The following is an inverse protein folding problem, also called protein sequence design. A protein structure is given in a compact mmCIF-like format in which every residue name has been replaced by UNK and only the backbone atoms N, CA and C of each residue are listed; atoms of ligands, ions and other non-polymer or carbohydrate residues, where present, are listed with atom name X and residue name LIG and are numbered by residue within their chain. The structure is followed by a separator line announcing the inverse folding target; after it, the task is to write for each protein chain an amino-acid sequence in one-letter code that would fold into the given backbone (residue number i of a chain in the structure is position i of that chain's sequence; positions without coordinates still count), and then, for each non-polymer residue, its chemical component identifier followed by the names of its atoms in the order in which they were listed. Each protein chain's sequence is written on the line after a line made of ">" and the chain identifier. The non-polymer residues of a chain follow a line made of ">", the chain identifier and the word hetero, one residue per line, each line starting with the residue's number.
data_IF_805373354389
#
_entry.id   IF_805373354389
#
_cell.length_a   1.000
_cell.length_b   1.000
_cell.length_c   1.000
_cell.angle_alpha   90.00
_cell.angle_beta   90.00
_cell.angle_gamma   90.00
#
_symmetry.space_group_name_H-M   'P 1'
#
loop_
_entity.id
_entity.type
_entity.pdbx_description
1 polymer ?
#
# COMPACT_ATOMS: atom_id res chain seq x y z
N UNK A 1 -20.59 -0.83 4.10
CA UNK A 1 -20.83 -2.06 4.55
C UNK A 1 -19.98 -3.18 4.95
N UNK A 2 -19.42 -3.47 4.56
CA UNK A 2 -18.81 -4.62 4.87
C UNK A 2 -18.12 -4.75 6.00
N UNK A 3 -17.20 -3.39 6.12
CA UNK A 3 -16.05 -3.10 6.83
C UNK A 3 -16.79 -3.23 7.97
N UNK A 4 -17.49 -2.19 8.37
CA UNK A 4 -18.32 -1.63 9.47
C UNK A 4 -19.00 -2.69 10.21
N UNK A 5 -19.43 -4.01 9.29
CA UNK A 5 -20.21 -5.24 9.85
C UNK A 5 -18.95 -6.11 10.57
N UNK A 6 -18.16 -6.23 9.41
CA UNK A 6 -17.06 -7.06 10.12
C UNK A 6 -16.25 -6.08 11.54
N UNK A 7 -16.30 -4.81 11.96
CA UNK A 7 -16.05 -4.36 12.66
C UNK A 7 -16.80 -4.24 14.44
N UNK A 8 -18.72 -4.73 13.98
CA UNK A 8 -19.33 -4.78 15.01
C UNK A 8 -19.68 -6.28 15.18
N UNK A 9 -19.47 -7.02 14.21
CA UNK A 9 -19.42 -8.17 14.76
C UNK A 9 -18.22 -8.70 15.65
N UNK A 10 -16.85 -8.19 15.87
CA UNK A 10 -15.91 -8.51 16.73
C UNK A 10 -15.89 -7.80 17.95
N UNK A 11 -16.53 -6.59 17.81
CA UNK A 11 -16.94 -5.67 18.97
C UNK A 11 -17.13 -6.33 19.68
N UNK A 12 -18.95 -6.97 19.08
CA UNK A 12 -20.39 -7.10 19.64
C UNK A 12 -19.32 -8.66 20.20
N UNK A 13 -19.00 -9.64 19.44
CA UNK A 13 -18.99 -10.75 20.08
C UNK A 13 -17.88 -10.80 21.35
N UNK A 14 -16.95 -10.40 21.14
CA UNK A 14 -15.74 -10.13 22.34
C UNK A 14 -16.50 -8.89 23.67
N UNK A 15 -17.37 -8.09 23.32
CA UNK A 15 -17.44 -7.62 24.22
C UNK A 15 -19.40 -8.30 25.69
N UNK A 16 -19.72 -8.67 24.57
CA UNK A 16 -21.14 -9.18 24.78
C UNK A 16 -21.12 -10.55 25.09
N UNK A 17 -20.14 -11.63 24.15
CA UNK A 17 -20.37 -13.15 24.50
C UNK A 17 -18.51 -13.65 25.06
N UNK A 18 -17.78 -12.52 25.12
CA UNK A 18 -16.21 -13.10 26.02
C UNK A 18 -15.68 -13.76 25.14
N UNK A 19 -15.77 -14.29 23.64
CA UNK A 19 -15.09 -14.97 22.54
C UNK A 19 -13.37 -14.75 22.67
N UNK A 20 -13.23 -14.39 23.13
CA UNK A 20 -11.44 -13.98 23.52
C UNK A 20 -10.39 -15.16 23.03
N UNK A 21 -10.96 -15.93 23.46
CA UNK A 21 -9.95 -17.45 22.58
C UNK A 21 -10.25 -17.02 21.02
N UNK A 22 -11.52 -16.95 20.49
CA UNK A 22 -11.77 -17.06 18.88
C UNK A 22 -11.34 -15.97 18.37
N UNK A 23 -11.19 -14.60 18.54
CA UNK A 23 -10.52 -13.46 18.46
C UNK A 23 -9.07 -13.27 18.32
N UNK A 24 -8.88 -13.49 19.44
CA UNK A 24 -7.08 -13.32 19.98
C UNK A 24 -6.28 -14.62 19.74
N UNK A 25 -6.87 -15.71 19.39
CA UNK A 25 -6.01 -16.77 19.53
C UNK A 25 -6.39 -17.91 17.97
N UNK A 26 -7.83 -17.94 17.79
CA UNK A 26 -7.98 -19.14 16.63
C UNK A 26 -8.38 -18.29 15.42
N UNK A 27 -8.85 -16.81 15.25
CA UNK A 27 -9.14 -16.17 13.83
C UNK A 27 -7.26 -15.71 13.59
N UNK A 28 -6.60 -15.23 14.06
CA UNK A 28 -5.38 -15.45 13.85
C UNK A 28 -4.69 -15.93 13.05
N UNK A 29 -4.18 -17.41 13.75
CA UNK A 29 -3.89 -18.54 12.89
C UNK A 29 -4.40 -19.19 11.82
N UNK A 30 -5.89 -18.63 11.97
CA UNK A 30 -6.38 -19.31 10.62
C UNK A 30 -6.30 -18.24 9.80
N UNK A 31 -6.19 -17.01 9.70
CA UNK A 31 -5.74 -16.18 8.96
C UNK A 31 -4.29 -16.41 8.24
N UNK A 32 -3.41 -16.34 9.43
CA UNK A 32 -1.82 -16.84 8.61
C UNK A 32 -2.12 -18.08 7.84
N UNK A 33 -2.38 -19.08 8.06
CA UNK A 33 -2.74 -20.21 7.34
C UNK A 33 -3.40 -20.37 6.14
N UNK A 34 -4.69 -19.19 6.16
CA UNK A 34 -5.11 -18.83 4.86
C UNK A 34 -4.48 -18.16 4.20
N UNK A 35 -3.98 -17.52 4.75
CA UNK A 35 -3.15 -16.34 3.53
C UNK A 35 -2.02 -16.98 2.93
N UNK A 36 -0.78 -17.87 3.57
CA UNK A 36 0.26 -19.28 3.65
C UNK A 36 -0.04 -20.27 2.47
N UNK A 37 -1.09 -20.09 2.62
CA UNK A 37 -1.82 -20.87 1.18
C UNK A 37 -2.06 -20.71 0.04
N UNK A 38 -2.96 -19.53 0.64
CA UNK A 38 -3.66 -18.65 -0.67
C UNK A 38 -2.26 -18.36 -1.30
N UNK A 39 -1.36 -17.91 -0.98
CA UNK A 39 0.17 -17.44 -1.65
C UNK A 39 0.55 -18.51 -2.35
N UNK A 40 0.98 -19.64 -2.13
CA UNK A 40 1.18 -20.51 -2.88
C UNK A 40 0.77 -21.01 -3.44
N UNK A 41 -0.73 -21.22 -3.66
CA UNK A 41 -1.68 -21.55 -4.60
C UNK A 41 -1.33 -20.77 -5.62
N UNK A 42 -1.66 -19.50 -5.57
CA UNK A 42 -1.90 -18.01 -6.66
C UNK A 42 -0.60 -18.10 -7.27
N UNK A 43 0.74 -18.13 -6.62
CA UNK A 43 2.19 -18.73 -7.35
C UNK A 43 2.57 -19.53 -8.32
N UNK A 44 1.73 -20.86 -7.48
CA UNK A 44 1.85 -22.07 -8.43
C UNK A 44 1.06 -21.93 -9.77
N UNK A 45 -0.43 -21.37 -9.37
CA UNK A 45 -1.34 -21.48 -10.51
C UNK A 45 -0.82 -20.04 -11.35
N UNK A 46 -0.22 -19.17 -11.54
CA UNK A 46 0.49 -18.26 -12.03
C UNK A 46 1.80 -18.82 -12.54
N UNK A 47 2.73 -19.83 -12.12
CA UNK A 47 3.69 -20.48 -12.90
C UNK A 47 3.40 -21.32 -13.82
N UNK A 48 2.42 -21.81 -13.22
CA UNK A 48 1.26 -22.95 -14.32
C UNK A 48 0.88 -22.55 -15.81
N UNK A 49 0.74 -20.82 -15.88
CA UNK A 49 0.10 -20.32 -16.58
C UNK A 49 1.00 -20.49 -18.11
N UNK A 50 0.10 -20.81 -19.38
CA UNK A 50 1.40 -20.95 -20.29
C UNK A 50 1.89 -19.38 -20.86
N UNK A 51 3.04 -19.11 -20.96
CA UNK A 51 3.97 -17.81 -20.82
C UNK A 51 3.68 -17.75 -22.69
N UNK A 52 2.96 -16.76 -23.39
CA UNK A 52 3.31 -16.36 -24.80
C UNK A 52 4.47 -16.13 -25.13
N UNK A 53 4.85 -16.12 -26.31
CA UNK A 53 6.37 -16.06 -27.28
C UNK A 53 7.00 -15.16 -26.33
N UNK A 54 8.14 -14.68 -26.15
CA UNK A 54 8.19 -13.35 -25.29
C UNK A 54 9.29 -12.78 -26.70
N UNK A 55 7.84 -11.68 -27.62
CA UNK A 55 8.41 -10.80 -28.21
C UNK A 55 8.03 -9.47 -27.66
N UNK A 56 9.47 -9.34 -26.82
CA UNK A 56 9.10 -8.09 -26.22
C UNK A 56 9.73 -6.60 -26.75
N UNK A 57 8.61 -5.71 -26.88
CA UNK A 57 8.70 -4.77 -27.29
C UNK A 57 9.84 -3.74 -26.66
N UNK A 58 10.92 -3.76 -27.52
CA UNK A 58 12.05 -2.97 -26.88
C UNK A 58 11.65 -1.48 -26.93
N UNK A 59 11.61 -0.89 -25.75
CA UNK A 59 11.52 0.87 -25.92
C UNK A 59 13.00 1.16 -25.93
N UNK A 60 13.49 1.70 -27.18
CA UNK A 60 15.25 2.65 -27.20
C UNK A 60 16.25 1.42 -27.01
N UNK A 61 16.19 0.08 -28.18
CA UNK A 61 16.93 -0.73 -28.65
C UNK A 61 17.84 -0.16 -29.27
N UNK A 62 18.92 0.67 -28.65
CA UNK A 62 20.03 1.36 -29.63
C UNK A 62 21.61 0.85 -28.79
N UNK A 63 21.66 -0.20 -28.02
CA UNK A 63 23.15 -0.79 -28.05
C UNK A 63 23.59 -1.40 -29.36
N UNK A 64 22.78 -1.69 -30.48
CA UNK A 64 23.29 -2.36 -31.49
C UNK A 64 23.69 -1.19 -32.27
N UNK A 65 23.25 0.21 -32.00
CA UNK A 65 23.38 1.48 -32.41
C UNK A 65 24.23 2.61 -32.16
N UNK A 66 25.38 2.49 -32.48
CA UNK A 66 26.27 3.46 -31.92
C UNK A 66 25.72 4.69 -31.86
N UNK A 67 25.59 5.55 -32.59
CA UNK A 67 24.72 7.25 -33.00
C UNK A 67 23.49 7.31 -32.43
N UNK A 68 23.19 6.02 -31.63
CA UNK A 68 21.75 6.61 -30.92
C UNK A 68 22.04 6.47 -29.42
N UNK A 69 21.41 7.45 -28.71
CA UNK A 69 21.58 7.54 -27.41
C UNK A 69 20.75 6.46 -26.36
N UNK A 70 21.37 5.31 -26.23
CA UNK A 70 20.63 4.35 -25.86
C UNK A 70 20.04 5.09 -24.33
N UNK A 71 18.35 4.27 -24.09
CA UNK A 71 18.33 4.46 -22.21
C UNK A 71 18.42 3.55 -21.53
N UNK A 72 19.42 3.59 -20.67
CA UNK A 72 20.25 2.40 -20.10
C UNK A 72 19.17 1.92 -18.90
N UNK A 73 18.24 2.31 -18.57
CA UNK A 73 17.07 2.25 -17.48
C UNK A 73 15.58 1.82 -17.89
N UNK A 74 15.35 2.37 -19.23
CA UNK A 74 13.90 1.51 -20.10
C UNK A 74 14.36 0.65 -20.42
N UNK A 75 15.55 0.17 -20.63
CA UNK A 75 15.89 -0.78 -21.74
C UNK A 75 17.47 -1.66 -21.12
N UNK A 76 17.65 -2.10 -20.14
CA UNK A 76 18.78 -2.49 -19.62
C UNK A 76 19.63 -3.21 -20.11
N UNK A 77 20.86 -3.24 -20.68
CA UNK A 77 21.74 -3.87 -21.20
C UNK A 77 22.44 -5.05 -20.53
N UNK A 78 22.22 -4.13 -18.76
CA UNK A 78 23.24 -5.03 -18.08
C UNK A 78 22.40 -5.31 -16.94
N UNK A 79 22.94 -6.02 -16.11
CA UNK A 79 21.96 -6.60 -14.75
C UNK A 79 22.27 -5.59 -13.84
N UNK A 80 22.87 -4.09 -13.79
CA UNK A 80 22.88 -3.20 -12.56
C UNK A 80 21.94 -2.39 -13.18
N UNK A 81 21.56 -2.08 -15.06
CA UNK A 81 20.74 -1.50 -15.18
C UNK A 81 19.69 -1.87 -14.78
N UNK A 82 19.01 -3.19 -14.80
CA UNK A 82 17.63 -3.90 -14.79
C UNK A 82 17.46 -3.83 -13.08
N UNK A 83 18.77 -3.73 -12.30
CA UNK A 83 18.31 -3.75 -10.59
C UNK A 83 17.97 -1.96 -10.94
N UNK A 84 18.93 -1.24 -11.43
CA UNK A 84 18.11 0.06 -11.30
C UNK A 84 16.85 0.81 -11.68
N UNK A 85 16.33 0.07 -13.03
CA UNK A 85 15.28 -0.13 -13.43
C UNK A 85 13.98 -0.28 -12.09
N UNK A 86 13.99 -2.10 -11.83
CA UNK A 86 13.27 -2.36 -10.64
C UNK A 86 13.56 -1.52 -9.52
N UNK A 87 14.54 -1.17 -8.92
CA UNK A 87 14.51 0.03 -8.20
C UNK A 87 13.85 1.31 -8.01
N UNK A 88 13.54 1.85 -9.62
CA UNK A 88 13.07 3.01 -9.72
C UNK A 88 11.53 2.54 -9.96
N UNK A 89 11.14 1.30 -9.97
CA UNK A 89 9.76 0.83 -10.43
C UNK A 89 9.13 0.47 -9.14
N UNK A 90 10.08 0.01 -8.46
CA UNK A 90 9.39 -0.45 -7.11
C UNK A 90 9.77 0.83 -6.27
N UNK A 91 9.95 1.61 -5.47
CA UNK A 91 10.18 2.56 -4.98
C UNK A 91 9.82 3.91 -5.48
N UNK A 92 9.74 3.95 -6.46
CA UNK A 92 9.28 5.66 -6.97
C UNK A 92 8.19 5.66 -8.25
N UNK A 93 7.40 4.33 -8.23
CA UNK A 93 6.66 3.85 -9.57
C UNK A 93 6.82 4.97 -10.54
N UNK A 94 7.86 4.88 -11.24
CA UNK A 94 8.44 5.59 -12.05
C UNK A 94 7.67 5.57 -13.70
N UNK A 95 7.07 4.39 -13.73
CA UNK A 95 6.37 4.12 -14.87
C UNK A 95 4.96 4.95 -14.53
N UNK A 96 4.55 4.94 -13.43
CA UNK A 96 3.27 5.51 -13.40
C UNK A 96 3.83 7.61 -13.41
N UNK A 97 4.65 7.60 -12.94
CA UNK A 97 4.97 9.40 -13.37
C UNK A 97 5.08 9.64 -14.55
N UNK A 98 5.14 9.00 -15.86
CA UNK A 98 5.07 9.25 -16.80
C UNK A 98 4.17 8.72 -17.43
N UNK A 99 3.14 8.45 -17.02
CA UNK A 99 1.80 7.98 -17.40
C UNK A 99 0.64 9.57 -18.11
N UNK A 100 0.93 9.47 -19.32
CA UNK A 100 0.48 10.24 -20.06
C UNK A 100 -1.15 10.29 -20.26
N UNK A 101 -1.83 10.83 -19.62
CA UNK A 101 -3.51 10.95 -19.96
C UNK A 101 -3.74 11.64 -21.69
N UNK A 102 -4.42 11.06 -22.15
CA UNK A 102 -4.87 11.64 -23.74
C UNK A 102 -6.55 12.71 -23.01
N UNK A 103 -6.18 13.63 -22.67
CA UNK A 103 -7.09 15.17 -22.87
C UNK A 103 -7.33 15.61 -24.31
N UNK A 104 -8.45 15.37 -24.79
CA UNK A 104 -8.96 15.95 -26.23
C UNK A 104 -9.51 17.69 -26.24
N UNK A 105 -8.40 18.37 -25.74
CA UNK A 105 -8.69 19.98 -25.91
C UNK A 105 -9.04 20.43 -27.04
N UNK A 106 -10.03 21.51 -26.78
CA UNK A 106 -10.41 22.40 -27.67
C UNK A 106 -9.23 23.57 -27.68
N UNK A 107 -8.39 23.89 -28.96
CA UNK A 107 -7.49 24.95 -29.15
C UNK A 107 -7.92 26.21 -29.03
N UNK A 108 -7.65 27.08 -27.93
CA UNK A 108 -8.17 28.71 -28.42
C UNK A 108 -9.71 28.93 -28.06
N UNK A 109 -10.38 29.30 -27.22
CA UNK A 109 -12.20 29.64 -27.67
C UNK A 109 -12.35 30.67 -28.43
N UNK A 110 -10.79 30.85 -29.33
CA UNK A 110 -11.17 31.95 -30.44
C UNK A 110 -11.03 31.14 -32.04
N UNK A 111 -10.46 30.01 -31.99
CA UNK A 111 -10.30 29.15 -33.24
C UNK A 111 -11.24 28.49 -33.08
N UNK A 112 -12.63 28.23 -33.97
CA UNK A 112 -13.61 27.68 -34.03
C UNK A 112 -13.00 26.66 -35.55
N UNK A 113 -12.19 25.91 -35.55
CA UNK A 113 -11.20 24.99 -36.36
C UNK A 113 -11.32 24.11 -35.88
N UNK A 114 -12.60 22.80 -35.68
CA UNK A 114 -11.73 21.13 -35.97
C UNK A 114 -10.37 20.67 -36.08
N UNK A 115 -9.40 20.93 -34.75
CA UNK A 115 -8.40 20.15 -34.67
C UNK A 115 -8.46 19.97 -32.84
N UNK A 116 -9.01 18.81 -32.93
CA UNK A 116 -8.75 18.28 -31.85
C UNK A 116 -7.33 17.60 -31.37
N UNK A 117 -6.92 18.65 -30.76
CA UNK A 117 -4.89 18.37 -30.52
C UNK A 117 -4.88 17.24 -29.16
N UNK A 118 -4.26 16.26 -29.45
CA UNK A 118 -4.51 15.41 -28.21
C UNK A 118 -3.32 15.63 -26.99
N UNK A 119 -3.78 16.32 -25.82
CA UNK A 119 -3.05 17.02 -24.85
C UNK A 119 -2.62 15.94 -23.77
N UNK A 120 -1.75 15.63 -23.82
CA UNK A 120 -1.06 14.52 -22.85
C UNK A 120 -0.39 15.34 -21.16
N UNK A 121 -1.42 14.88 -20.88
CA UNK A 121 -1.29 15.38 -19.16
C UNK A 121 -0.98 14.37 -18.51
N UNK A 122 0.37 14.05 -17.28
CA UNK A 122 0.64 13.35 -16.69
C UNK A 122 -0.30 13.12 -15.41
N UNK A 123 -0.44 12.24 -14.86
CA UNK A 123 -1.16 11.70 -13.73
C UNK A 123 -0.66 12.12 -12.25
N UNK A 124 -0.06 13.24 -12.34
CA UNK A 124 0.82 13.49 -10.97
C UNK A 124 0.68 13.07 -9.50
N UNK A 125 -0.86 13.70 -9.56
CA UNK A 125 -1.53 13.26 -8.22
C UNK A 125 -1.77 12.04 -8.21
N UNK A 126 -1.75 11.45 -8.80
CA UNK A 126 -1.86 9.66 -8.73
C UNK A 126 -0.96 9.08 -8.45
N UNK A 127 0.37 9.51 -9.34
CA UNK A 127 1.77 9.14 -8.82
C UNK A 127 2.29 9.99 -7.21
N UNK A 128 1.61 10.71 -7.16
CA UNK A 128 2.45 11.35 -5.54
C UNK A 128 1.84 10.37 -4.67
N UNK A 129 0.07 10.68 -4.59
CA UNK A 129 -0.50 9.78 -3.48
C UNK A 129 0.03 8.46 -3.17
N UNK A 130 -0.37 7.93 -4.12
CA UNK A 130 0.42 6.48 -4.44
C UNK A 130 1.60 6.14 -3.70
N UNK A 131 2.78 6.63 -3.96
CA UNK A 131 3.89 6.59 -3.72
C UNK A 131 3.66 7.28 -1.98
N UNK A 132 3.23 8.23 -1.50
CA UNK A 132 3.38 8.37 -0.35
C UNK A 132 2.58 7.59 0.54
N UNK A 133 1.49 6.98 0.16
CA UNK A 133 0.88 6.00 0.84
C UNK A 133 1.49 5.11 0.53
N UNK A 134 2.18 4.65 -0.06
CA UNK A 134 3.37 2.91 -0.45
C UNK A 134 4.14 3.62 1.13
N UNK A 135 5.26 4.70 0.85
CA UNK A 135 5.91 4.75 2.01
C UNK A 135 5.45 4.95 3.70
N UNK A 136 4.00 5.34 3.66
CA UNK A 136 3.79 5.56 5.03
C UNK A 136 3.00 4.33 5.56
N UNK A 137 2.83 3.24 4.21
CA UNK A 137 2.34 2.47 5.18
C UNK A 137 3.81 1.09 5.52
N UNK A 138 4.81 1.07 4.21
CA UNK A 138 5.92 0.72 5.08
C UNK A 138 7.08 1.15 6.53
N UNK A 139 6.68 2.03 6.47
CA UNK A 139 7.49 3.13 8.00
C UNK A 139 6.17 2.30 8.89
N UNK A 140 5.32 2.69 8.80
CA UNK A 140 4.34 2.13 9.77
C UNK A 140 4.16 0.55 9.77
N UNK A 141 3.89 -0.12 8.57
CA UNK A 141 4.62 -1.44 9.33
C UNK A 141 6.10 -2.00 9.69
N UNK A 142 6.93 -1.24 9.24
CA UNK A 142 8.17 -1.57 9.99
C UNK A 142 8.21 -1.24 10.96
N UNK A 143 7.57 -0.42 11.74
CA UNK A 143 7.22 -0.12 13.08
C UNK A 143 6.74 -1.00 14.10
N UNK A 144 5.55 -1.55 13.73
CA UNK A 144 4.39 -2.17 14.00
C UNK A 144 5.71 -3.82 14.36
N UNK A 145 6.61 -4.05 13.50
CA UNK A 145 7.78 -5.01 14.05
C UNK A 145 7.99 -4.62 15.48
N UNK A 146 8.31 -3.50 16.04
CA UNK A 146 8.48 -3.77 16.86
C UNK A 146 7.59 -4.21 18.34
N UNK A 147 6.51 -5.11 18.14
CA UNK A 147 5.49 -5.97 18.72
C UNK A 147 6.08 -7.74 18.55
N UNK A 148 6.90 -7.40 18.05
CA UNK A 148 7.11 -8.94 17.56
C UNK A 148 8.56 -9.43 17.91
N UNK A 149 9.60 -8.53 18.16
CA UNK A 149 10.81 -8.84 19.23
C UNK A 149 10.69 -8.35 20.60
N UNK A 150 10.97 -8.82 21.43
CA UNK A 150 11.27 -8.42 22.90
C UNK A 150 12.45 -7.11 23.00
N UNK A 151 13.10 -6.96 22.35
CA UNK A 151 14.02 -5.91 22.34
C UNK A 151 13.81 -5.22 21.19
N UNK A 152 13.52 -4.07 20.76
CA UNK A 152 13.36 -2.81 19.52
C UNK A 152 14.87 -3.12 18.70
N UNK A 153 14.82 -3.35 17.50
CA UNK A 153 16.31 -2.84 17.39
C UNK A 153 16.67 -1.68 16.62
N UNK A 154 17.49 -1.46 16.85
CA UNK A 154 17.67 -0.37 16.14
C UNK A 154 17.63 1.07 15.40
N UNK A 155 17.48 -0.05 14.36
CA UNK A 155 16.68 0.99 13.29
C UNK A 155 15.19 1.16 13.23
N UNK A 156 14.50 0.16 14.08
CA UNK A 156 13.27 0.81 14.19
C UNK A 156 13.48 2.33 15.24
N UNK A 157 14.00 2.45 15.96
CA UNK A 157 14.25 3.15 16.88
C UNK A 157 14.45 4.76 15.69
N UNK A 158 15.27 4.12 14.83
CA UNK A 158 16.27 5.64 13.94
C UNK A 158 14.56 5.82 13.37
N UNK A 159 13.91 4.93 12.64
CA UNK A 159 12.32 5.43 11.98
C UNK A 159 11.27 6.07 13.08
N UNK A 160 11.73 5.54 14.18
CA UNK A 160 10.43 6.37 14.80
C UNK A 160 11.05 7.99 15.13
N UNK A 161 12.08 8.11 15.40
CA UNK A 161 12.73 9.22 15.77
C UNK A 161 12.73 10.15 14.49
N UNK A 162 12.60 9.98 13.09
CA UNK A 162 12.51 10.45 12.30
C UNK A 162 10.91 10.80 11.73
N UNK A 163 9.93 9.63 12.11
CA UNK A 163 8.85 10.05 12.27
C UNK A 163 7.81 11.04 13.26
N UNK A 164 8.70 10.77 14.31
CA UNK A 164 8.09 11.67 15.81
C UNK A 164 8.72 13.27 15.03
N UNK A 165 8.44 13.58 14.19
CA UNK A 165 8.70 15.10 13.57
C UNK A 165 8.28 16.43 14.26
N UNK A 166 6.60 16.13 14.91
CA UNK A 166 6.46 16.69 16.01
C UNK A 166 6.10 16.31 16.86
N UNK A 167 7.31 16.97 18.37
CA UNK A 167 7.20 16.07 19.26
C UNK A 167 6.15 17.58 20.30
N UNK A 168 5.28 17.21 19.86
CA UNK A 168 4.04 18.27 19.89
C UNK A 168 2.85 17.13 20.97
N UNK A 169 3.14 17.03 22.22
CA UNK A 169 1.99 16.14 23.01
C UNK A 169 2.39 15.14 23.66
N UNK A 170 1.92 14.40 24.62
CA UNK A 170 2.73 12.83 24.66
C UNK A 170 1.33 12.30 24.50
N UNK A 171 0.95 11.34 23.94
CA UNK A 171 2.08 10.86 23.18
C UNK A 171 2.25 11.70 21.99
N UNK A 172 3.65 11.50 21.48
CA UNK A 172 4.32 12.35 20.45
C UNK A 172 3.38 11.97 18.87
N UNK A 173 3.06 12.94 17.94
CA UNK A 173 2.27 12.73 17.12
C UNK A 173 3.51 11.58 15.89
N UNK A 174 2.81 11.02 14.70
CA UNK A 174 4.09 10.39 14.01
C UNK A 174 3.12 11.15 12.69
N UNK A 175 3.74 11.74 11.81
CA UNK A 175 3.53 12.44 10.51
C UNK A 175 2.81 11.03 9.54
N UNK A 176 3.28 10.18 9.98
CA UNK A 176 2.98 8.82 8.83
C UNK A 176 1.59 8.36 9.06
N UNK A 177 0.95 8.55 10.35
CA UNK A 177 -0.58 7.91 10.53
C UNK A 177 -1.45 9.11 9.86
N UNK A 178 -1.15 10.40 9.74
CA UNK A 178 -1.95 11.58 9.08
C UNK A 178 -1.92 11.36 7.31
N UNK A 179 -0.79 11.03 7.29
CA UNK A 179 -0.09 11.27 5.72
C UNK A 179 -0.92 9.92 5.18
N UNK A 180 -1.14 9.15 5.97
CA UNK A 180 -1.80 7.55 5.32
C UNK A 180 -3.42 7.67 4.97
N UNK A 181 -3.58 8.65 6.66
CA UNK A 181 -4.94 8.68 6.25
C UNK A 181 -5.44 9.53 4.99
N UNK A 182 -4.24 10.45 4.91
CA UNK A 182 -4.98 11.23 3.69
C UNK A 182 -4.66 10.89 2.27
N UNK A 183 -3.52 10.12 2.12
CA UNK A 183 -3.67 9.63 0.73
C UNK A 183 -4.60 8.52 0.14
N UNK A 184 -4.81 7.46 1.33
CA UNK A 184 -5.58 6.33 1.33
C UNK A 184 -7.00 6.87 0.58
N UNK A 185 -7.56 8.00 1.83
CA UNK A 185 -9.39 9.12 1.33
C UNK A 185 -8.42 9.34 0.43
N UNK A 186 -7.73 9.96 -0.14
CA UNK A 186 -7.32 10.76 -1.58
C UNK A 186 -7.87 9.45 -3.04
N UNK A 187 -6.78 8.36 -2.78
CA UNK A 187 -7.00 6.96 -3.61
C UNK A 187 -8.54 6.97 -3.61
N UNK A 188 -9.30 6.40 -2.57
CA UNK A 188 -11.14 6.11 -1.93
C UNK A 188 -11.60 7.43 -3.37
N UNK A 189 -11.18 8.82 -3.32
CA UNK A 189 -12.33 9.70 -3.49
C UNK A 189 -11.97 9.50 -4.99
N UNK A 190 -10.90 9.56 -5.95
CA UNK A 190 -10.50 9.58 -7.14
C UNK A 190 -10.98 8.06 -7.46
N UNK A 191 -11.45 6.91 -6.86
CA UNK A 191 -11.95 5.52 -7.46
C UNK A 191 -13.30 5.94 -7.57
N UNK A 192 -13.65 6.62 -6.46
CA UNK A 192 -15.48 6.69 -6.26
C UNK A 192 -15.89 7.81 -7.56
N UNK A 193 -15.16 9.34 -7.26
CA UNK A 193 -15.40 10.15 -8.01
C UNK A 193 -15.62 9.83 -9.73
N UNK A 194 -14.39 9.52 -10.13
CA UNK A 194 -13.75 9.50 -11.84
C UNK A 194 -14.63 8.50 -12.25
N UNK A 195 -15.74 8.69 -12.84
CA UNK A 195 -16.77 7.66 -13.90
C UNK A 195 -16.05 6.65 -14.71
N UNK A 196 -14.81 7.01 -15.24
CA UNK A 196 -13.96 5.96 -15.98
C UNK A 196 -13.68 4.72 -14.99
N UNK A 197 -13.31 5.14 -13.99
CA UNK A 197 -12.55 4.61 -12.72
C UNK A 197 -13.45 3.88 -12.41
N UNK A 198 -14.26 4.34 -11.61
CA UNK A 198 -15.96 3.28 -11.09
C UNK A 198 -16.05 2.42 -12.00
N UNK A 199 -16.16 2.53 -13.38
CA UNK A 199 -16.86 1.44 -14.32
C UNK A 199 -15.73 0.47 -14.50
N UNK A 200 -14.80 0.61 -14.12
CA UNK A 200 -14.01 -0.91 -14.06
C UNK A 200 -13.16 -1.43 -12.78
N UNK A 201 -13.29 -0.94 -11.81
CA UNK A 201 -13.37 -0.79 -10.46
C UNK A 201 -14.52 -2.06 -10.01
N UNK A 202 -13.82 -2.96 -9.41
CA UNK A 202 -14.54 -4.16 -9.03
C UNK A 202 -14.75 -4.26 -7.33
N UNK A 203 -15.27 -4.87 -6.45
CA UNK A 203 -16.13 -4.51 -5.32
C UNK A 203 -14.39 -5.31 -4.23
N UNK A 204 -13.93 -5.85 -5.10
CA UNK A 204 -12.26 -6.54 -4.25
C UNK A 204 -11.42 -5.34 -4.61
N UNK A 205 -11.83 -4.09 -5.05
CA UNK A 205 -10.64 -3.32 -5.18
C UNK A 205 -10.85 -1.67 -4.64
N UNK A 206 -12.65 -1.87 -3.89
CA UNK A 206 -12.80 -1.00 -2.84
C UNK A 206 -12.26 -1.59 -1.49
N UNK A 207 -12.59 -2.62 -1.13
CA UNK A 207 -12.55 -3.55 -0.24
C UNK A 207 -11.17 -3.41 0.76
N UNK A 208 -10.18 -3.52 -0.07
CA UNK A 208 -8.52 -3.05 0.78
C UNK A 208 -8.40 -1.81 1.31
N UNK A 209 -8.98 -0.61 0.32
CA UNK A 209 -8.70 0.87 0.89
C UNK A 209 -9.98 0.54 2.14
N UNK A 210 -10.41 0.28 1.81
CA UNK A 210 -11.86 0.58 3.10
C UNK A 210 -11.17 -0.03 4.37
N UNK A 211 -10.61 -0.78 4.05
CA UNK A 211 -9.73 -2.04 5.32
C UNK A 211 -8.75 -1.38 6.03
N UNK A 212 -7.99 -1.13 4.83
CA UNK A 212 -6.75 -0.52 5.17
C UNK A 212 -7.14 1.01 6.31
N UNK A 213 -8.12 2.13 5.37
CA UNK A 213 -8.75 3.27 6.44
C UNK A 213 -9.07 2.50 7.06
N UNK A 214 -9.92 1.81 7.63
CA UNK A 214 -10.32 1.11 8.61
C UNK A 214 -9.43 0.79 10.22
N UNK A 215 -8.19 0.30 9.30
CA UNK A 215 -7.05 -0.34 10.33
C UNK A 215 -6.43 1.30 11.22
N UNK A 216 -6.19 2.36 10.21
CA UNK A 216 -5.19 3.32 9.88
C UNK A 216 -6.42 3.92 11.08
N UNK A 217 -7.34 3.97 11.10
CA UNK A 217 -8.49 5.03 11.63
C UNK A 217 -8.31 4.34 13.40
N UNK A 218 -8.61 3.04 13.23
CA UNK A 218 -8.43 2.46 14.60
C UNK A 218 -7.67 2.41 15.05
N UNK A 219 -6.29 2.42 14.49
CA UNK A 219 -5.13 2.49 15.66
C UNK A 219 -4.58 3.89 15.89
N UNK A 220 -4.92 5.19 15.43
CA UNK A 220 -4.78 6.49 15.61
C UNK A 220 -5.84 6.49 16.26
N UNK A 221 -7.24 6.11 16.97
CA UNK A 221 -8.08 6.00 17.71
C UNK A 221 -7.43 5.46 19.10
N UNK A 222 -6.89 4.66 19.01
CA UNK A 222 -6.20 3.40 19.99
C UNK A 222 -5.17 3.97 20.99
N UNK A 223 -4.21 5.10 19.73
CA UNK A 223 -2.91 5.82 20.42
C UNK A 223 -3.76 6.75 21.40
N UNK A 224 -4.29 8.02 20.59
CA UNK A 224 -4.38 8.95 21.13
C UNK A 224 -5.87 9.22 22.15
N UNK A 225 -7.02 8.41 21.85
CA UNK A 225 -8.21 8.33 23.01
C UNK A 225 -8.44 7.56 23.78
N UNK A 226 -8.12 6.10 23.24
CA UNK A 226 -8.41 4.90 24.34
C UNK A 226 -7.47 4.10 24.92
N UNK A 227 -6.16 4.61 24.40
CA UNK A 227 -4.60 4.59 25.15
C UNK A 227 -4.85 3.04 25.83
N UNK A 228 -4.44 2.21 24.92
CA UNK A 228 -4.70 0.85 25.12
C UNK A 228 -3.44 0.40 25.94
N UNK A 229 -3.29 -0.71 26.36
CA UNK A 229 -2.23 -0.70 27.06
C UNK A 229 -0.96 -2.06 25.94
N UNK A 230 0.20 -1.34 25.73
CA UNK A 230 0.72 -1.83 24.91
C UNK A 230 1.88 -3.27 25.48
N UNK A 231 1.61 -3.20 26.85
CA UNK A 231 2.17 -4.64 27.28
C UNK A 231 1.07 -5.85 26.88
N UNK A 232 0.25 -5.48 27.16
CA UNK A 232 -1.02 -6.60 26.96
C UNK A 232 -0.93 -7.00 25.59
N UNK A 233 -0.75 -6.33 24.14
CA UNK A 233 -0.45 -6.36 23.27
C UNK A 233 0.49 -6.79 22.66
N UNK A 234 1.87 -6.71 23.71
CA UNK A 234 3.06 -7.34 22.92
C UNK A 234 2.99 -8.86 23.72
N UNK A 235 2.70 -9.18 24.89
CA UNK A 235 1.86 -10.28 25.54
C UNK A 235 1.69 -11.48 24.49
N UNK A 236 0.73 -11.11 24.10
CA UNK A 236 -0.49 -11.50 22.46
C UNK A 236 0.40 -11.55 21.50
N UNK A 237 1.04 -10.53 21.19
CA UNK A 237 1.91 -11.08 19.53
C UNK A 237 2.75 -12.06 20.16
N UNK A 238 3.85 -11.82 20.86
CA UNK A 238 4.91 -12.80 21.09
C UNK A 238 4.40 -13.99 21.70
N UNK A 239 3.07 -14.25 22.63
CA UNK A 239 2.65 -15.45 22.69
C UNK A 239 2.09 -16.18 21.58
N UNK A 240 1.22 -15.58 20.35
CA UNK A 240 0.90 -15.88 19.22
C UNK A 240 2.23 -16.71 18.47
N UNK A 241 3.26 -15.70 18.43
CA UNK A 241 4.70 -16.17 17.19
C UNK A 241 5.04 -17.19 18.33
N UNK A 242 5.46 -17.13 19.21
CA UNK A 242 6.39 -18.47 20.08
C UNK A 242 5.31 -19.31 20.36
N UNK A 243 3.70 -19.74 19.68
CA UNK A 243 2.77 -20.61 19.91
C UNK A 243 2.52 -20.75 21.09
N UNK A 244 2.70 -20.23 22.03
CA UNK A 244 2.06 -20.03 23.50
C UNK A 244 1.23 -19.08 23.12
N UNK A 245 0.07 -19.19 22.64
CA UNK A 245 -0.71 -17.83 23.36
C UNK A 245 -1.33 -17.86 24.77
N UNK A 246 -1.76 -16.19 24.99
CA UNK A 246 -1.59 -16.05 26.60
C UNK A 246 -2.57 -15.33 26.10
N UNK A 247 -3.68 -15.05 26.53
CA UNK A 247 -5.38 -14.12 26.85
C UNK A 247 -4.96 -13.01 27.79
N UNK A 248 -4.32 -11.83 27.78
CA UNK A 248 -4.24 -11.07 28.69
C UNK A 248 -5.77 -10.54 29.16
#
# INVERSE_FOLDING_TARGET
>A
FTVISLILIVYSGVKLANLHLLFGVLIPYMALITFIIGIIYRVVKWGLSPVPFCIPTTCGQQESLPWIKQDKLENPSNTLGVIGRMALEVLFFRSLFRNLKFEVGAANPAEMKNESRVIYSSDKWLWLSGLVFHWSFLIILLRHLRFFTEQVPSLMRLLEGLDSWFQIGLPHFYATDLVILLSVTYLFIRRVIIPQVRYISLAADYFPLLLILGIAVTGILMRYFSRVDIVDVKILTIGLVSFRPVIP
#
